data_IF_219736246268
#
_entry.id   IF_219736246268
#
_cell.length_a   1.000
_cell.length_b   1.000
_cell.length_c   1.000
_cell.angle_alpha   90.00
_cell.angle_beta   90.00
_cell.angle_gamma   90.00
#
_symmetry.space_group_name_H-M   'P 1'
#
loop_
_entity.id
_entity.type
_entity.pdbx_description
1 polymer ?
#
# COMPACT_ATOMS: atom_id res chain seq x y z
N UNK A 1 -5.45 4.86 -1.84
CA UNK A 1 -5.29 4.64 -0.33
C UNK A 1 -6.49 4.34 0.47
N UNK A 2 -7.52 4.69 0.39
CA UNK A 2 -9.07 3.70 1.49
C UNK A 2 -8.94 2.20 0.52
N UNK A 3 -8.84 2.30 -0.59
CA UNK A 3 -8.69 0.27 -1.53
C UNK A 3 -7.75 0.23 -1.44
N UNK A 4 -6.57 0.43 -1.21
CA UNK A 4 -5.57 -0.19 -0.64
C UNK A 4 -5.38 -0.69 0.81
N UNK A 5 -5.73 0.28 1.91
CA UNK A 5 -6.51 -0.53 3.07
C UNK A 5 -7.18 -1.51 3.08
N UNK A 6 -8.07 -1.46 2.20
CA UNK A 6 -9.25 -2.47 2.15
C UNK A 6 -9.05 -3.55 2.06
N UNK A 7 -7.85 -3.72 0.96
CA UNK A 7 -6.97 -4.77 0.15
C UNK A 7 -6.02 -5.01 1.73
N UNK A 8 -5.24 -4.09 1.98
CA UNK A 8 -4.53 -5.15 3.47
C UNK A 8 -5.74 -5.79 4.08
N UNK A 9 -6.41 -5.07 4.56
CA UNK A 9 -7.44 -5.71 5.50
C UNK A 9 -8.27 -6.92 5.46
N UNK A 10 -8.71 -7.23 3.62
CA UNK A 10 -8.95 -8.65 3.60
C UNK A 10 -7.88 -9.74 3.70
N UNK A 11 -6.62 -8.99 3.16
CA UNK A 11 -5.07 -9.93 3.14
C UNK A 11 -4.92 -10.31 4.75
N UNK A 12 -5.32 -9.59 5.73
CA UNK A 12 -4.87 -10.05 6.69
C UNK A 12 -5.97 -10.77 7.11
N UNK A 13 -7.50 -11.11 6.96
CA UNK A 13 -8.60 -12.05 7.09
C UNK A 13 -7.99 -13.43 6.36
N UNK A 14 -7.67 -13.19 5.30
CA UNK A 14 -7.21 -14.34 4.59
C UNK A 14 -6.00 -15.04 5.65
N UNK A 15 -5.08 -14.61 5.83
CA UNK A 15 -3.83 -14.64 6.58
C UNK A 15 -4.24 -15.34 7.94
N UNK A 16 -5.38 -14.89 8.40
CA UNK A 16 -5.70 -15.39 9.59
C UNK A 16 -6.37 -16.98 9.07
N UNK A 17 -7.06 -16.79 8.59
CA UNK A 17 -7.58 -18.13 8.01
C UNK A 17 -6.94 -19.53 7.31
N UNK A 18 -5.65 -18.78 6.59
CA UNK A 18 -5.11 -19.61 6.47
C UNK A 18 -4.31 -20.22 7.63
N UNK A 19 -3.92 -19.42 8.79
CA UNK A 19 -3.59 -20.33 9.72
C UNK A 19 -3.93 -21.28 10.52
N UNK A 20 -5.45 -21.20 10.59
CA UNK A 20 -6.53 -21.71 11.12
C UNK A 20 -7.09 -23.11 10.20
N UNK A 21 -6.77 -22.93 8.84
CA UNK A 21 -7.15 -24.19 8.29
C UNK A 21 -6.39 -24.86 7.44
N UNK A 22 -5.63 -24.31 6.66
CA UNK A 22 -3.77 -24.53 6.03
C UNK A 22 -2.77 -25.07 6.72
N UNK A 23 -2.68 -26.42 6.35
CA UNK A 23 -1.08 -26.69 6.94
C UNK A 23 0.30 -26.05 6.68
N UNK A 24 0.45 -25.53 7.67
CA UNK A 24 2.03 -24.30 7.78
C UNK A 24 2.90 -24.97 7.79
N UNK A 25 3.86 -24.82 6.40
CA UNK A 25 5.18 -25.08 6.56
C UNK A 25 6.13 -24.61 7.72
N UNK A 26 5.79 -23.78 8.36
CA UNK A 26 6.41 -23.33 9.47
C UNK A 26 5.22 -21.97 10.15
N UNK A 27 4.79 -22.32 11.42
CA UNK A 27 3.92 -21.71 11.68
C UNK A 27 4.34 -20.56 11.94
N UNK A 28 5.68 -20.77 12.65
CA UNK A 28 6.25 -19.25 12.86
C UNK A 28 6.66 -18.03 11.74
N UNK A 29 6.27 -18.35 10.69
CA UNK A 29 6.67 -17.50 9.59
C UNK A 29 5.10 -17.52 9.47
N UNK A 30 4.71 -17.81 9.02
CA UNK A 30 3.09 -17.83 8.93
C UNK A 30 2.58 -16.56 9.95
N UNK A 31 2.79 -16.85 11.39
CA UNK A 31 2.46 -15.74 12.57
C UNK A 31 3.54 -14.38 12.15
N UNK A 32 4.85 -14.73 11.67
CA UNK A 32 5.54 -13.09 11.45
C UNK A 32 4.78 -12.75 10.32
N UNK A 33 4.21 -12.88 9.25
CA UNK A 33 4.27 -12.47 8.29
C UNK A 33 2.59 -11.64 7.87
N UNK A 34 2.00 -12.23 9.00
CA UNK A 34 0.43 -11.93 9.50
C UNK A 34 0.50 -11.09 10.29
N UNK A 35 1.58 -10.53 11.62
CA UNK A 35 1.76 -9.27 12.15
C UNK A 35 2.38 -8.00 11.06
N UNK A 36 3.26 -8.36 10.15
CA UNK A 36 3.65 -7.95 9.04
C UNK A 36 2.48 -6.74 8.37
N UNK A 37 1.29 -7.84 7.85
CA UNK A 37 0.43 -7.55 7.34
C UNK A 37 -0.43 -6.44 8.11
N UNK A 38 -0.31 -7.06 9.48
CA UNK A 38 -1.45 -6.06 10.47
C UNK A 38 -0.82 -4.83 10.18
N UNK A 39 0.37 -5.02 11.07
CA UNK A 39 1.37 -3.43 10.95
C UNK A 39 1.09 -2.70 9.43
N UNK A 40 1.66 -3.04 8.57
CA UNK A 40 0.96 -2.54 7.50
C UNK A 40 -0.40 -1.80 6.84
N UNK A 41 -1.44 -2.61 7.37
CA UNK A 41 -3.19 -2.51 7.64
C UNK A 41 -3.04 -1.25 8.25
N UNK A 42 -3.06 -1.36 9.45
CA UNK A 42 -2.85 0.15 10.37
C UNK A 42 -2.22 1.17 9.76
N UNK A 43 -0.63 0.81 9.01
CA UNK A 43 -0.21 2.14 8.82
C UNK A 43 -1.11 2.95 7.23
N UNK A 44 -1.54 1.89 6.56
CA UNK A 44 -1.95 2.48 5.20
C UNK A 44 -3.35 2.66 5.91
N UNK A 45 -4.32 2.10 6.64
CA UNK A 45 -5.39 2.88 7.25
C UNK A 45 -5.35 4.29 7.94
N UNK A 46 -4.12 4.53 8.61
CA UNK A 46 -3.60 5.99 9.29
C UNK A 46 -3.58 6.93 8.17
N UNK A 47 -2.58 6.22 7.30
CA UNK A 47 -2.08 7.33 5.95
C UNK A 47 -3.39 7.56 4.95
N UNK A 48 -4.73 6.69 4.54
CA UNK A 48 -5.67 7.29 4.12
C UNK A 48 -6.54 8.40 5.08
N UNK A 49 -6.69 8.25 6.02
CA UNK A 49 -7.23 9.13 6.92
C UNK A 49 -6.97 10.11 6.96
N UNK A 50 -5.31 10.61 7.31
CA UNK A 50 -4.32 11.44 7.20
C UNK A 50 -4.78 12.22 6.19
N UNK A 51 -4.70 11.58 4.81
CA UNK A 51 -4.81 12.17 3.24
C UNK A 51 -6.27 12.67 3.66
N UNK A 52 -7.44 12.27 3.88
CA UNK A 52 -8.57 12.92 4.01
C UNK A 52 -8.66 13.90 5.09
N UNK A 53 -7.89 14.05 6.04
CA UNK A 53 -7.72 15.23 6.88
C UNK A 53 -6.63 16.10 6.51
N UNK A 54 -6.03 16.26 5.40
CA UNK A 54 -5.46 17.44 4.54
C UNK A 54 -3.74 16.93 5.47
N UNK A 55 -3.75 16.09 6.20
CA UNK A 55 -2.63 16.50 7.05
C UNK A 55 -1.03 16.42 6.04
N UNK A 56 -0.01 17.15 6.47
CA UNK A 56 0.92 17.79 5.65
C UNK A 56 1.51 16.81 5.68
N UNK A 57 1.91 15.71 6.44
CA UNK A 57 2.73 14.63 6.61
C UNK A 57 2.69 13.10 5.69
N UNK A 58 0.82 13.12 5.34
CA UNK A 58 0.07 12.29 4.70
C UNK A 58 0.87 12.19 3.05
N UNK A 59 1.32 13.87 2.84
CA UNK A 59 2.02 13.01 1.31
C UNK A 59 2.95 12.34 1.29
N UNK A 60 4.42 12.39 2.27
CA UNK A 60 5.28 11.56 2.41
C UNK A 60 5.16 10.05 2.54
N UNK A 61 4.27 9.80 3.46
CA UNK A 61 3.88 8.65 4.12
C UNK A 61 3.10 7.76 2.82
N UNK A 62 2.05 8.23 2.10
CA UNK A 62 1.92 8.12 0.99
C UNK A 62 2.90 7.44 -0.08
N UNK A 63 3.70 8.37 -0.55
CA UNK A 63 5.18 8.19 -1.53
C UNK A 63 5.48 6.74 -0.97
N UNK A 64 6.03 6.98 0.39
CA UNK A 64 6.75 5.59 1.22
C UNK A 64 6.02 4.24 0.96
N UNK A 65 4.94 3.91 1.16
CA UNK A 65 3.86 3.03 1.14
C UNK A 65 3.93 2.58 -0.75
N UNK A 66 3.68 3.51 -1.86
CA UNK A 66 3.61 3.40 -3.12
C UNK A 66 5.07 2.49 -3.22
N UNK A 67 6.55 2.60 -2.83
CA UNK A 67 8.02 2.72 -2.77
C UNK A 67 7.96 1.12 -2.00
N UNK A 68 6.89 0.75 -1.54
CA UNK A 68 6.94 -0.58 -0.62
C UNK A 68 6.40 -1.47 -1.58
N UNK A 69 5.44 -0.66 -2.41
CA UNK A 69 4.42 -2.09 -3.07
C UNK A 69 5.35 -1.81 -4.67
N UNK A 70 6.14 -1.23 -5.24
CA UNK A 70 6.66 -1.41 -6.11
C UNK A 70 8.06 -2.58 -5.83
N UNK A 71 8.64 -2.38 -4.59
CA UNK A 71 9.37 -3.29 -4.05
C UNK A 71 8.79 -4.80 -3.97
N UNK A 72 7.63 -4.82 -3.55
CA UNK A 72 6.85 -6.09 -3.37
C UNK A 72 6.57 -6.68 -4.70
N UNK A 73 6.29 -5.86 -5.48
CA UNK A 73 5.93 -6.42 -6.91
C UNK A 73 7.34 -6.56 -7.53
N UNK A 74 8.60 -5.92 -7.38
CA UNK A 74 9.45 -6.69 -8.43
C UNK A 74 9.91 -7.80 -7.88
N UNK A 75 10.06 -8.24 -6.62
CA UNK A 75 9.83 -9.31 -5.31
C UNK A 75 8.76 -10.48 -6.02
N UNK A 76 7.85 -9.92 -6.36
CA UNK A 76 7.07 -11.04 -7.32
C UNK A 76 7.29 -11.26 -8.63
N UNK A 77 8.11 -10.88 -9.13
CA UNK A 77 8.90 -11.46 -10.83
C UNK A 77 9.61 -11.57 -10.46
N UNK A 78 10.47 -12.39 -9.26
CA UNK A 78 11.83 -13.17 -9.33
C UNK A 78 11.99 -14.38 -8.25
N UNK A 79 13.09 -14.73 -8.35
CA UNK A 79 12.70 -15.94 -7.49
C UNK A 79 12.71 -17.54 -7.89
N UNK A 80 12.55 -18.21 -6.98
CA UNK A 80 11.85 -19.92 -7.35
C UNK A 80 10.25 -19.72 -6.97
N UNK A 81 9.78 -19.38 -6.53
CA UNK A 81 8.32 -18.82 -6.68
C UNK A 81 7.44 -17.86 -7.12
N UNK A 82 8.60 -17.00 -8.18
CA UNK A 82 7.78 -16.31 -8.95
C UNK A 82 6.10 -16.28 -9.31
N UNK A 83 5.62 -15.35 -9.07
CA UNK A 83 4.11 -14.96 -9.74
C UNK A 83 3.61 -13.76 -10.36
N UNK A 84 4.17 -13.79 -11.75
CA UNK A 84 4.65 -12.61 -12.28
C UNK A 84 2.89 -12.11 -12.64
N UNK A 85 2.01 -12.70 -12.47
CA UNK A 85 0.31 -12.15 -12.39
C UNK A 85 -0.13 -11.28 -11.05
N UNK A 86 0.63 -11.91 -9.92
CA UNK A 86 0.05 -11.12 -8.71
C UNK A 86 1.32 -9.70 -9.01
N UNK A 87 2.29 -9.55 -9.38
CA UNK A 87 3.33 -8.75 -9.46
C UNK A 87 2.59 -7.24 -10.40
N UNK A 88 2.24 -8.06 -11.50
CA UNK A 88 1.18 -6.90 -12.60
C UNK A 88 0.07 -6.25 -11.86
N UNK A 89 -0.40 -6.99 -10.71
CA UNK A 89 -0.92 -6.63 -10.34
C UNK A 89 -1.69 -5.47 -8.90
N UNK A 90 -0.29 -6.20 -8.32
CA UNK A 90 0.45 -4.51 -8.08
C UNK A 90 1.56 -3.50 -8.23
N UNK A 91 2.27 -4.12 -9.64
CA UNK A 91 2.66 -2.69 -9.82
C UNK A 91 1.86 -1.64 -10.66
N UNK A 92 1.26 -2.10 -11.36
CA UNK A 92 -0.16 -1.33 -11.96
C UNK A 92 -0.87 -0.06 -11.29
N UNK A 93 -1.41 -0.60 -9.94
CA UNK A 93 -2.25 0.50 -9.20
C UNK A 93 -1.18 1.16 -8.39
N UNK A 94 -0.01 0.50 -8.05
CA UNK A 94 1.33 1.69 -7.37
C UNK A 94 1.43 2.47 -7.58
N UNK A 95 2.22 2.37 -9.47
CA UNK A 95 2.67 3.16 -10.70
C UNK A 95 1.22 4.16 -11.07
N UNK A 96 0.31 3.86 -10.81
CA UNK A 96 -0.97 4.96 -11.00
C UNK A 96 -0.82 5.73 -10.12
N UNK A 97 -0.96 5.33 -8.56
CA UNK A 97 -0.82 6.20 -7.35
C UNK A 97 -0.15 7.19 -7.13
N UNK A 98 1.25 6.59 -7.15
CA UNK A 98 2.44 7.42 -7.44
C UNK A 98 2.56 8.30 -8.11
N UNK A 99 1.80 8.11 -9.53
CA UNK A 99 1.71 9.21 -10.80
C UNK A 99 1.02 10.24 -10.19
N UNK A 100 -0.45 9.71 -9.76
CA UNK A 100 -1.34 10.75 -9.44
C UNK A 100 -0.75 11.59 -8.06
N UNK A 101 -0.18 11.52 -7.10
CA UNK A 101 0.52 11.73 -6.05
C UNK A 101 1.14 12.80 -6.34
N UNK A 102 1.85 12.79 -7.36
CA UNK A 102 2.69 13.82 -8.55
C UNK A 102 1.85 14.74 -8.98
N UNK A 103 0.88 14.37 -9.66
CA UNK A 103 0.04 14.73 -10.12
C UNK A 103 -0.70 15.91 -9.93
N UNK A 104 -0.08 16.91 -9.43
CA UNK A 104 -0.34 18.43 -9.90
C UNK A 104 -2.45 18.61 -9.57
N UNK A 105 -2.78 18.29 -8.21
CA UNK A 105 -4.13 18.58 -7.98
C UNK A 105 -3.65 19.52 -7.09
N UNK A 106 -2.78 20.92 -6.90
CA UNK A 106 -2.48 21.69 -6.29
C UNK A 106 -1.69 22.70 -7.01
N UNK A 107 -1.77 23.13 -8.12
CA UNK A 107 -0.91 24.51 -8.25
C UNK A 107 -2.12 25.86 -8.83
N UNK A 108 -3.42 25.41 -9.36
CA UNK A 108 -4.21 25.85 -9.73
C UNK A 108 -4.75 27.16 -8.25
N UNK A 109 -4.96 26.62 -7.21
CA UNK A 109 -5.44 27.04 -5.68
C UNK A 109 -4.59 28.40 -5.19
N UNK A 110 -3.21 28.13 -5.78
CA UNK A 110 -1.93 29.51 -5.30
C UNK A 110 -1.55 30.84 -6.43
N UNK A 111 -2.89 30.84 -7.46
CA UNK A 111 -3.06 31.88 -7.99
C UNK A 111 -2.81 33.37 -7.22
N UNK A 112 -2.24 33.70 -6.53
CA UNK A 112 -2.66 35.57 -5.95
C UNK A 112 -2.78 35.81 -7.01
N UNK A 113 -4.06 36.71 -6.65
CA UNK A 113 -4.87 37.62 -7.75
C UNK A 113 -3.77 39.10 -7.05
N UNK A 114 -3.00 39.34 -8.62
CA UNK A 114 -1.93 40.40 -8.54
C UNK A 114 -2.90 41.42 -8.00
N UNK A 115 -2.20 42.46 -6.87
CA UNK A 115 -3.10 43.46 -6.07
C UNK A 115 -2.63 44.74 -7.48
N UNK A 116 -3.41 45.36 -7.88
CA UNK A 116 -3.35 46.38 -8.32
C UNK A 116 -3.36 47.84 -7.86
#
# INVERSE_FOLDING_TARGET
MFLEALALVALVLVLVFDILTQPAASVASAIALTVLVVIAAVFVSAVAVALARRSPWSRGAAVVWQLVQLAIAVGAFQGVTAQPAWGWAILVPSVIALILLFTRSVMIILRRPDVE
#
